data_IF_043384185536
#
_entry.id   IF_043384185536
#
_cell.length_a   1.000
_cell.length_b   1.000
_cell.length_c   1.000
_cell.angle_alpha   90.00
_cell.angle_beta   90.00
_cell.angle_gamma   90.00
#
_symmetry.space_group_name_H-M   'P 1'
#
loop_
_entity.id
_entity.type
_entity.pdbx_description
1 polymer ?
#
# COMPACT_ATOMS: atom_id res chain seq x y z
N UNK A 1 -31.10 -12.52 23.29
CA UNK A 1 -31.03 -10.98 22.66
C UNK A 1 -29.82 -10.58 23.29
N UNK A 2 -29.30 -9.41 22.21
CA UNK A 2 -28.19 -9.04 22.69
C UNK A 2 -28.99 -7.38 23.92
N UNK A 3 -28.34 -7.39 24.74
CA UNK A 3 -28.51 -6.21 25.67
C UNK A 3 -28.30 -4.63 24.94
N UNK A 4 -27.86 -4.43 23.83
CA UNK A 4 -28.29 -3.29 23.01
C UNK A 4 -29.47 -3.43 22.55
N UNK A 5 -29.95 -4.32 21.91
CA UNK A 5 -31.45 -4.48 21.62
C UNK A 5 -32.63 -3.73 21.73
N UNK A 6 -32.60 -3.88 22.86
CA UNK A 6 -33.51 -3.54 24.02
C UNK A 6 -34.42 -1.76 23.59
N UNK A 7 -35.63 -1.56 23.78
CA UNK A 7 -35.45 -0.28 22.97
C UNK A 7 -35.83 1.06 24.25
N UNK A 8 -34.68 1.30 24.39
CA UNK A 8 -34.63 2.48 25.70
C UNK A 8 -33.88 3.91 24.56
N UNK A 9 -34.34 5.06 25.21
CA UNK A 9 -33.53 5.89 24.84
C UNK A 9 -32.02 6.29 24.78
N UNK A 10 -31.51 5.28 25.88
CA UNK A 10 -30.31 5.31 26.10
C UNK A 10 -29.19 4.52 25.12
N UNK A 11 -30.31 3.35 24.68
CA UNK A 11 -29.26 2.36 23.27
C UNK A 11 -30.01 3.45 22.00
N UNK A 12 -30.92 3.80 21.76
CA UNK A 12 -30.94 4.97 20.53
C UNK A 12 -30.00 5.68 20.59
N UNK A 13 -29.84 6.62 21.03
CA UNK A 13 -28.34 7.79 20.88
C UNK A 13 -27.23 6.63 21.15
N UNK A 14 -26.73 5.64 21.64
CA UNK A 14 -25.72 5.03 21.64
C UNK A 14 -25.50 4.10 20.00
N UNK A 15 -26.65 3.38 19.64
CA UNK A 15 -26.80 3.12 17.82
C UNK A 15 -26.65 4.00 17.31
N UNK A 16 -27.36 5.34 17.18
CA UNK A 16 -26.89 6.81 16.65
C UNK A 16 -25.79 7.34 16.14
N UNK A 17 -24.89 6.96 17.86
CA UNK A 17 -23.67 7.32 17.49
C UNK A 17 -22.72 6.37 17.11
N UNK A 18 -23.27 5.21 16.50
CA UNK A 18 -21.86 3.91 16.58
C UNK A 18 -22.58 4.08 14.73
N UNK A 19 -23.84 4.24 14.40
CA UNK A 19 -24.52 4.71 12.89
C UNK A 19 -23.46 5.91 12.17
N UNK A 20 -23.54 7.15 13.51
CA UNK A 20 -22.53 8.29 12.51
C UNK A 20 -21.06 8.25 12.64
N UNK A 21 -20.54 6.98 13.38
CA UNK A 21 -19.05 6.95 13.69
C UNK A 21 -18.88 5.69 12.23
N UNK A 22 -19.57 4.80 11.97
CA UNK A 22 -19.32 3.77 10.98
C UNK A 22 -19.60 4.52 9.69
N UNK A 23 -20.83 5.33 9.16
CA UNK A 23 -20.76 6.53 8.61
C UNK A 23 -19.28 7.35 7.67
N UNK A 24 -18.82 8.17 8.87
CA UNK A 24 -17.50 9.22 8.85
C UNK A 24 -16.30 7.49 8.47
N UNK A 25 -16.62 6.37 9.09
CA UNK A 25 -15.16 5.43 9.28
C UNK A 25 -15.42 5.32 7.69
N UNK A 26 -16.20 4.77 6.70
CA UNK A 26 -16.52 4.78 5.39
C UNK A 26 -15.78 5.61 5.07
N UNK A 27 -16.37 7.16 4.91
CA UNK A 27 -15.54 8.27 4.00
C UNK A 27 -14.49 8.02 4.67
N UNK A 28 -13.71 7.87 5.78
CA UNK A 28 -12.08 7.87 6.01
C UNK A 28 -11.30 6.74 4.78
N UNK A 29 -12.00 5.61 4.86
CA UNK A 29 -11.70 4.04 4.39
C UNK A 29 -11.58 4.41 2.47
N UNK A 30 -12.47 5.20 2.45
CA UNK A 30 -12.80 5.37 0.63
C UNK A 30 -11.54 6.73 0.44
N UNK A 31 -11.39 7.76 1.10
CA UNK A 31 -10.54 8.62 0.85
C UNK A 31 -8.97 7.97 0.78
N UNK A 32 -8.94 7.25 1.98
CA UNK A 32 -7.60 6.48 2.23
C UNK A 32 -6.60 5.81 1.34
N UNK A 33 -8.10 4.97 0.80
CA UNK A 33 -8.10 4.08 -0.98
C UNK A 33 -7.43 4.96 -1.79
N UNK A 34 -8.33 6.14 -1.72
CA UNK A 34 -8.15 6.75 -3.60
C UNK A 34 -6.77 7.73 -2.96
N UNK A 35 -6.20 7.58 -2.32
CA UNK A 35 -4.94 8.46 -1.92
C UNK A 35 -3.80 6.99 -2.33
N UNK A 36 -3.96 5.84 -1.58
CA UNK A 36 -3.95 4.91 -1.88
C UNK A 36 -3.18 4.72 -3.41
N UNK A 37 -4.64 4.62 -3.96
CA UNK A 37 -4.35 4.51 -5.54
C UNK A 37 -3.48 5.05 -5.93
N UNK A 38 -3.76 6.48 -5.91
CA UNK A 38 -2.84 7.91 -7.17
C UNK A 38 -2.10 7.14 -6.89
N UNK A 39 -1.06 7.07 -5.75
CA UNK A 39 0.09 6.97 -5.21
C UNK A 39 1.01 5.32 -5.89
N UNK A 40 0.00 4.29 -5.87
CA UNK A 40 0.13 3.32 -6.51
C UNK A 40 0.42 3.74 -8.26
N UNK A 41 -0.94 4.54 -8.95
CA UNK A 41 -0.29 5.06 -10.04
C UNK A 41 1.06 5.32 -10.52
N UNK A 42 1.15 6.09 -9.04
CA UNK A 42 2.70 6.93 -9.92
C UNK A 42 4.01 6.28 -9.75
N UNK A 43 3.95 4.82 -8.88
CA UNK A 43 4.88 4.23 -8.76
C UNK A 43 4.90 2.51 -9.57
N UNK A 44 3.76 2.80 -10.59
CA UNK A 44 3.45 2.21 -11.36
C UNK A 44 3.94 2.46 -13.58
N UNK A 45 3.75 4.12 -13.49
CA UNK A 45 4.31 4.39 -14.24
C UNK A 45 5.94 5.14 -14.23
N UNK A 46 6.64 4.86 -12.66
CA UNK A 46 7.85 5.07 -12.69
C UNK A 46 8.29 3.94 -12.77
N UNK A 47 7.85 2.91 -12.67
CA UNK A 47 8.14 1.26 -13.16
C UNK A 47 8.21 1.01 -14.49
N UNK A 48 7.41 1.03 -15.47
CA UNK A 48 7.56 1.38 -16.91
C UNK A 48 8.52 2.18 -17.23
N UNK A 49 9.06 3.61 -16.73
CA UNK A 49 9.94 4.45 -17.37
C UNK A 49 10.94 3.27 -17.10
N UNK A 50 11.53 3.07 -15.61
CA UNK A 50 12.49 2.54 -15.07
C UNK A 50 13.09 1.34 -16.10
N UNK A 51 11.94 0.32 -16.06
CA UNK A 51 11.90 -0.93 -16.84
C UNK A 51 12.38 -1.03 -18.25
N UNK A 52 11.62 0.46 -19.08
CA UNK A 52 12.12 0.97 -20.31
C UNK A 52 13.47 0.88 -20.39
N UNK A 53 14.19 2.10 -19.62
CA UNK A 53 15.43 2.38 -19.47
C UNK A 53 16.80 1.42 -19.29
N UNK A 54 16.27 0.13 -18.08
CA UNK A 54 16.69 -1.12 -17.81
C UNK A 54 17.09 -1.86 -19.18
N UNK A 55 15.87 -2.11 -19.89
CA UNK A 55 15.98 -2.80 -21.11
C UNK A 55 16.73 -2.00 -22.25
N UNK A 56 16.94 -1.56 -22.20
CA UNK A 56 18.04 -0.26 -23.29
C UNK A 56 19.84 -0.61 -22.92
N UNK A 57 19.69 -0.23 -21.34
CA UNK A 57 20.74 -0.26 -20.55
C UNK A 57 21.44 -1.44 -20.71
N UNK A 58 20.79 -2.82 -20.50
CA UNK A 58 20.90 -4.14 -20.31
C UNK A 58 21.58 -4.84 -21.88
N UNK A 59 20.89 -3.73 -23.28
CA UNK A 59 21.76 -4.35 -24.73
C UNK A 59 22.54 -3.61 -24.86
N UNK A 60 22.90 -2.38 -24.12
CA UNK A 60 24.10 -1.67 -24.36
C UNK A 60 25.38 -2.55 -23.38
N UNK A 61 25.26 -2.92 -22.30
CA UNK A 61 25.92 -3.81 -21.15
C UNK A 61 26.27 -5.19 -21.78
N UNK A 62 25.47 -5.71 -22.67
CA UNK A 62 25.66 -7.18 -22.97
C UNK A 62 26.61 -6.86 -24.42
N UNK A 63 26.22 -5.62 -25.23
CA UNK A 63 27.05 -5.12 -26.15
C UNK A 63 28.90 -5.02 -26.34
N UNK A 64 28.38 -4.34 -24.97
CA UNK A 64 29.85 -4.27 -24.30
C UNK A 64 30.85 -5.27 -23.92
N UNK A 65 30.38 -6.22 -23.44
CA UNK A 65 30.56 -7.41 -22.74
C UNK A 65 30.86 -8.36 -24.13
N UNK A 66 30.36 -8.27 -24.68
CA UNK A 66 30.28 -8.87 -26.03
C UNK A 66 31.94 -8.36 -26.62
N UNK A 67 31.95 -7.39 -26.86
CA UNK A 67 33.15 -6.66 -27.56
C UNK A 67 34.56 -7.17 -26.74
N UNK A 68 34.33 -7.07 -24.95
CA UNK A 68 35.30 -7.41 -24.22
C UNK A 68 35.76 -8.95 -24.63
N UNK A 69 34.70 -9.84 -24.57
CA UNK A 69 35.03 -11.72 -24.98
C UNK A 69 36.06 -11.50 -26.25
N UNK A 70 35.19 -10.89 -27.27
CA UNK A 70 36.37 -11.01 -28.09
C UNK A 70 37.88 -10.43 -28.04
N UNK A 71 37.84 -9.60 -27.77
CA UNK A 71 38.79 -8.98 -27.31
C UNK A 71 40.36 -9.74 -26.64
N UNK A 72 39.97 -9.97 -24.83
CA UNK A 72 40.52 -10.09 -24.42
C UNK A 72 40.40 -11.96 -24.09
N UNK A 73 39.10 -12.16 -24.41
CA UNK A 73 38.73 -13.83 -24.57
C UNK A 73 38.02 -14.10 -23.16
N UNK A 74 37.07 -15.35 -23.36
CA UNK A 74 35.89 -15.66 -22.62
C UNK A 74 36.57 -15.80 -21.20
N UNK A 75 37.40 -16.67 -21.06
CA UNK A 75 37.94 -17.61 -20.23
C UNK A 75 38.69 -16.60 -18.81
N UNK A 76 39.35 -14.99 -19.97
CA UNK A 76 40.43 -13.99 -18.93
C UNK A 76 38.86 -13.14 -18.78
N UNK A 77 38.19 -12.52 -18.76
CA UNK A 77 36.40 -12.47 -18.44
C UNK A 77 36.07 -12.78 -17.90
N UNK A 78 35.98 -14.22 -17.40
CA UNK A 78 35.59 -14.91 -16.59
C UNK A 78 36.37 -14.86 -15.22
N UNK A 79 37.58 -14.82 -15.12
CA UNK A 79 38.82 -14.67 -13.98
C UNK A 79 38.54 -13.49 -13.40
N UNK A 80 38.65 -12.10 -14.29
CA UNK A 80 38.37 -11.14 -13.85
C UNK A 80 36.80 -11.05 -13.39
N UNK A 81 35.90 -11.79 -13.34
CA UNK A 81 34.20 -11.37 -13.08
C UNK A 81 34.20 -12.30 -11.74
N UNK A 82 35.08 -13.25 -11.27
CA UNK A 82 35.53 -13.46 -9.64
C UNK A 82 36.07 -12.38 -8.82
N UNK A 83 36.72 -11.65 -9.65
CA UNK A 83 37.16 -10.30 -8.79
C UNK A 83 36.57 -9.30 -8.08
N UNK A 84 35.34 -9.44 -8.61
CA UNK A 84 34.00 -8.34 -8.23
C UNK A 84 33.60 -8.48 -6.96
N UNK A 85 33.53 -7.43 -6.09
CA UNK A 85 33.23 -8.03 -4.54
C UNK A 85 31.61 -8.29 -4.65
N UNK A 86 30.95 -8.78 -3.73
CA UNK A 86 29.51 -8.75 -3.65
C UNK A 86 28.91 -7.21 -3.35
N UNK A 87 27.96 -6.70 -3.38
CA UNK A 87 27.12 -5.62 -3.17
C UNK A 87 26.48 -5.91 -1.56
N UNK A 88 27.43 -4.68 -1.17
CA UNK A 88 27.08 -5.13 1.04
C UNK A 88 26.98 -3.32 0.99
N UNK A 89 26.46 -2.53 0.00
CA UNK A 89 26.56 -0.74 0.05
C UNK A 89 25.40 -0.60 0.62
N UNK A 90 24.13 -1.79 0.19
CA UNK A 90 22.90 -1.63 0.40
C UNK A 90 22.16 -1.46 1.72
N UNK A 91 21.42 -0.64 2.13
CA UNK A 91 20.96 0.30 3.44
C UNK A 91 19.42 0.26 3.15
N UNK A 92 18.64 0.02 3.71
CA UNK A 92 16.83 -0.42 3.89
C UNK A 92 16.51 0.77 4.64
N UNK A 93 15.58 1.70 4.04
CA UNK A 93 15.00 2.75 5.43
C UNK A 93 12.98 2.62 5.20
N UNK A 94 12.56 2.37 5.74
CA UNK A 94 11.18 2.48 5.57
C UNK A 94 10.87 3.96 5.99
N UNK A 95 9.93 4.26 4.44
CA UNK A 95 8.93 5.78 4.54
C UNK A 95 7.03 4.87 4.88
N UNK A 96 6.71 5.41 5.52
CA UNK A 96 5.25 5.54 5.61
C UNK A 96 4.18 5.96 4.53
N UNK A 97 3.30 5.42 3.65
CA UNK A 97 2.16 6.66 3.34
C UNK A 97 1.13 5.78 3.56
N UNK A 98 0.24 6.91 4.34
CA UNK A 98 -0.71 6.34 4.61
C UNK A 98 -1.09 5.01 5.61
N UNK A 99 0.07 5.14 6.66
CA UNK A 99 -0.05 3.96 7.36
C UNK A 99 0.87 2.32 6.67
N UNK A 100 0.69 2.84 5.64
CA UNK A 100 1.66 1.42 4.77
C UNK A 100 3.21 1.85 4.95
N UNK A 101 3.97 0.94 5.07
CA UNK A 101 5.48 1.07 5.06
C UNK A 101 5.89 0.74 4.08
N UNK A 102 6.41 1.23 3.30
CA UNK A 102 7.75 1.02 2.23
C UNK A 102 8.65 1.35 1.72
N UNK A 103 9.49 0.60 1.12
CA UNK A 103 11.08 0.59 1.54
C UNK A 103 11.42 1.78 0.70
N UNK A 104 12.70 1.96 0.96
CA UNK A 104 13.49 2.97 0.83
C UNK A 104 14.88 2.86 0.58
N UNK A 105 15.18 1.98 -0.29
CA UNK A 105 16.85 2.14 -0.48
C UNK A 105 17.51 2.90 -0.82
N UNK A 106 18.75 3.00 0.02
CA UNK A 106 19.71 3.69 -0.46
C UNK A 106 21.25 2.87 -0.52
N UNK A 107 21.95 2.85 -1.49
CA UNK A 107 22.73 2.77 -2.10
C UNK A 107 24.17 3.37 -1.53
N UNK A 108 25.37 3.04 -0.84
CA UNK A 108 26.21 4.17 -0.79
C UNK A 108 27.12 3.85 -2.48
N UNK A 109 27.66 5.02 -2.88
CA UNK A 109 28.53 4.73 -4.21
C UNK A 109 29.41 3.93 -4.35
N UNK A 110 29.29 2.87 -5.19
CA UNK A 110 30.51 1.99 -4.67
C UNK A 110 31.75 2.59 -5.36
N UNK A 111 32.66 1.94 -4.72
CA UNK A 111 34.70 3.06 -4.49
C UNK A 111 34.23 2.18 -6.35
N UNK A 112 34.50 4.06 -7.39
CA UNK A 112 35.18 3.46 -8.50
C UNK A 112 36.09 2.95 -9.19
N UNK A 113 36.80 2.52 -8.24
CA UNK A 113 38.04 1.64 -8.24
C UNK A 113 37.89 0.64 -8.96
N UNK A 114 38.54 0.11 -10.02
CA UNK A 114 38.62 -1.26 -10.19
C UNK A 114 39.52 -2.19 -9.39
N UNK A 115 38.53 -3.04 -8.95
CA UNK A 115 39.28 -4.15 -8.37
C UNK A 115 40.32 -5.43 -9.39
N UNK A 116 40.51 -5.03 -10.76
CA UNK A 116 41.67 -5.57 -11.52
C UNK A 116 42.62 -4.81 -11.59
N UNK A 117 43.79 -5.74 -12.10
CA UNK A 117 44.61 -4.95 -12.92
C UNK A 117 44.92 -5.03 -14.28
N UNK A 118 45.22 -3.48 -14.52
CA UNK A 118 44.96 -2.93 -15.46
C UNK A 118 46.20 -3.46 -17.02
N UNK A 119 46.89 -4.73 -16.50
CA UNK A 119 47.80 -4.96 -17.24
C UNK A 119 46.88 -6.81 -17.78
N UNK A 120 46.59 -6.26 -19.25
CA UNK A 120 46.18 -7.39 -19.62
C UNK A 120 44.89 -6.89 -20.21
N UNK A 121 43.99 -6.06 -19.33
CA UNK A 121 42.61 -5.64 -20.12
C UNK A 121 42.63 -4.26 -21.13
N UNK A 122 41.58 -4.20 -21.61
CA UNK A 122 41.31 -3.58 -22.60
C UNK A 122 39.88 -2.27 -22.35
N UNK A 123 39.96 -1.47 -22.76
CA UNK A 123 38.66 -0.11 -22.52
C UNK A 123 37.72 -0.93 -22.91
N UNK A 124 37.06 -1.99 -23.83
CA UNK A 124 35.99 -2.35 -23.91
C UNK A 124 35.37 -2.97 -22.08
N UNK A 125 36.66 -3.28 -21.77
CA UNK A 125 36.21 -4.26 -20.15
C UNK A 125 35.60 -3.10 -19.34
N UNK A 126 35.84 -1.84 -19.23
CA UNK A 126 35.44 -0.67 -18.44
C UNK A 126 34.59 -0.19 -19.00
N UNK A 127 34.30 0.09 -20.46
CA UNK A 127 32.82 0.29 -21.12
C UNK A 127 31.59 -0.60 -20.69
N UNK A 128 31.87 -1.62 -20.37
CA UNK A 128 31.17 -2.66 -19.87
C UNK A 128 30.90 -2.67 -18.27
N UNK A 129 32.03 -2.81 -17.35
CA UNK A 129 32.13 -2.32 -16.44
C UNK A 129 31.01 -1.39 -15.74
N UNK A 130 31.21 0.05 -16.71
CA UNK A 130 30.59 0.97 -16.43
C UNK A 130 28.90 1.01 -16.85
N UNK A 131 28.67 0.27 -17.78
CA UNK A 131 27.36 0.02 -18.22
C UNK A 131 26.21 -1.04 -17.80
N UNK A 132 26.81 -2.21 -16.82
CA UNK A 132 26.86 -3.10 -15.52
C UNK A 132 26.96 -2.61 -14.17
N UNK A 133 27.55 -1.32 -14.29
CA UNK A 133 26.89 -0.35 -12.70
C UNK A 133 26.04 0.29 -12.80
N UNK A 134 25.23 1.22 -14.05
CA UNK A 134 24.08 1.60 -14.38
C UNK A 134 22.91 0.47 -14.07
N UNK A 135 23.18 -0.57 -15.08
CA UNK A 135 22.38 -1.12 -14.68
C UNK A 135 21.79 -2.02 -13.39
N UNK A 136 22.64 -2.25 -12.32
CA UNK A 136 22.99 -2.23 -11.08
C UNK A 136 22.29 -1.52 -10.36
N UNK A 137 22.42 -0.19 -10.51
CA UNK A 137 21.51 1.55 -10.15
C UNK A 137 20.26 0.59 -10.08
N UNK A 138 19.78 0.94 -11.46
CA UNK A 138 18.65 0.87 -12.20
C UNK A 138 17.21 -0.88 -11.50
N UNK A 139 18.56 -1.47 -11.37
CA UNK A 139 17.93 -2.94 -10.88
C UNK A 139 17.44 -2.58 -9.45
N UNK A 140 17.56 -1.56 -8.96
CA UNK A 140 18.35 -1.37 -7.58
C UNK A 140 16.76 -0.65 -7.34
N UNK A 141 16.56 0.63 -8.08
CA UNK A 141 15.39 1.43 -8.29
C UNK A 141 14.10 0.53 -8.34
N UNK A 142 14.16 -0.24 -9.33
CA UNK A 142 12.81 -1.00 -10.17
C UNK A 142 12.35 -2.33 -8.75
N UNK A 143 13.75 -2.46 -8.32
CA UNK A 143 12.95 -3.50 -7.18
C UNK A 143 12.41 -2.68 -6.12
N UNK A 144 13.16 -1.27 -5.61
CA UNK A 144 12.27 -0.80 -4.66
C UNK A 144 10.59 -0.06 -5.13
N UNK A 145 10.44 0.63 -6.32
CA UNK A 145 9.12 0.71 -6.60
C UNK A 145 8.68 -0.61 -6.71
N UNK A 146 8.68 -1.55 -7.28
CA UNK A 146 7.66 -2.87 -7.54
C UNK A 146 7.62 -3.12 -5.70
N UNK A 147 8.55 -3.63 -5.02
CA UNK A 147 8.20 -4.19 -3.58
C UNK A 147 7.17 -2.94 -2.57
N UNK A 148 7.26 -1.76 -3.07
CA UNK A 148 6.64 -0.30 -2.66
C UNK A 148 4.73 -0.28 -3.26
N UNK A 149 4.56 -0.76 -4.42
CA UNK A 149 3.58 -0.69 -5.59
C UNK A 149 3.00 -2.19 -4.91
N UNK A 150 3.42 -3.14 -4.64
CA UNK A 150 3.32 -4.49 -3.98
C UNK A 150 2.51 -4.09 -2.43
N UNK A 151 3.29 -3.84 -1.73
CA UNK A 151 2.79 -3.50 -0.26
C UNK A 151 1.75 -2.41 -0.16
N UNK A 152 1.88 -1.47 -1.32
CA UNK A 152 0.55 -0.29 -1.31
C UNK A 152 -0.42 -1.68 -2.08
N UNK A 153 -0.41 -1.96 -2.98
CA UNK A 153 -2.00 -2.76 -3.73
C UNK A 153 -2.59 -3.85 -2.05
N UNK A 154 -1.68 -4.83 -1.65
CA UNK A 154 -2.07 -5.18 -0.60
C UNK A 154 -2.74 -4.66 0.68
N UNK A 155 -2.73 -3.09 0.42
CA UNK A 155 -3.20 -2.05 2.12
C UNK A 155 -4.30 -1.77 1.17
N UNK A 156 -4.52 -1.38 -0.32
CA UNK A 156 -5.49 -1.09 -1.07
C UNK A 156 -6.68 -2.07 -0.75
N UNK A 157 -6.20 -3.39 -1.12
CA UNK A 157 -7.50 -4.73 -1.02
C UNK A 157 -7.57 -5.17 0.05
N UNK A 158 -6.64 -4.54 1.42
CA UNK A 158 -7.15 -5.03 2.65
C UNK A 158 -8.21 -3.52 3.25
N UNK A 159 -8.04 -2.07 2.64
CA UNK A 159 -8.79 -1.24 3.01
C UNK A 159 -10.34 -1.15 2.27
N UNK A 160 -10.25 -1.85 1.27
CA UNK A 160 -11.04 -1.78 0.05
C UNK A 160 -11.99 -2.97 0.99
N UNK A 161 -11.74 -4.00 1.29
CA UNK A 161 -12.55 -4.93 2.38
C UNK A 161 -13.00 -4.49 3.43
N UNK A 162 -12.67 -3.73 4.32
CA UNK A 162 -13.15 -3.07 5.56
C UNK A 162 -14.19 -2.06 5.19
N UNK A 163 -13.85 -1.09 3.76
CA UNK A 163 -14.74 -0.14 3.30
C UNK A 163 -16.48 -0.78 2.93
N UNK A 164 -16.21 -1.81 2.14
CA UNK A 164 -17.05 -2.29 1.62
C UNK A 164 -17.59 -3.20 3.25
N UNK A 165 -17.18 -3.70 3.74
CA UNK A 165 -17.97 -4.43 5.14
C UNK A 165 -18.77 -3.12 6.06
N UNK A 166 -18.28 -2.27 6.15
CA UNK A 166 -18.99 -0.61 7.04
C UNK A 166 -20.10 -0.07 5.54
N UNK A 167 -19.49 -0.09 4.55
CA UNK A 167 -20.89 0.03 3.98
C UNK A 167 -21.98 -0.86 3.75
N UNK A 168 -21.95 -2.21 3.71
CA UNK A 168 -22.68 -2.86 3.08
C UNK A 168 -23.29 -4.09 4.18
N UNK A 169 -22.34 -4.22 5.28
CA UNK A 169 -22.99 -4.87 6.46
C UNK A 169 -23.03 -4.15 7.67
N UNK A 170 -22.22 -3.09 8.32
CA UNK A 170 -22.51 -2.08 9.23
C UNK A 170 -23.34 -1.29 9.57
N UNK A 171 -23.06 -0.08 8.63
CA UNK A 171 -24.05 1.22 8.00
C UNK A 171 -25.66 0.29 8.19
N UNK A 172 -26.42 -0.90 7.37
CA UNK A 172 -27.56 -1.14 7.13
C UNK A 172 -27.88 -2.23 8.30
N UNK A 173 -27.21 -2.36 9.16
CA UNK A 173 -27.41 -3.12 10.79
C UNK A 173 -27.72 -1.56 11.54
N UNK A 174 -27.32 -1.03 11.67
CA UNK A 174 -26.88 0.08 12.68
C UNK A 174 -28.23 0.73 11.73
N UNK A 175 -28.92 1.41 10.72
CA UNK A 175 -29.68 1.86 10.19
C UNK A 175 -31.29 1.27 10.72
N UNK A 176 -31.26 0.11 10.25
CA UNK A 176 -32.54 -0.93 10.79
C UNK A 176 -32.17 -0.74 12.29
N UNK A 177 -31.41 -0.94 13.00
CA UNK A 177 -31.20 -1.13 14.92
C UNK A 177 -31.83 0.56 15.01
N UNK A 178 -31.54 1.30 14.52
CA UNK A 178 -31.96 2.78 15.28
C UNK A 178 -33.25 2.80 14.68
N UNK A 179 -33.93 2.45 13.37
CA UNK A 179 -35.05 2.31 12.89
C UNK A 179 -36.45 1.60 14.41
N UNK A 180 -35.89 0.03 14.04
CA UNK A 180 -36.45 -0.63 15.12
C UNK A 180 -36.58 -0.01 16.12
N UNK A 181 -35.65 0.76 17.19
CA UNK A 181 -36.18 1.38 18.17
C UNK A 181 -36.71 2.50 18.80
N UNK A 182 -36.28 2.64 17.62
CA UNK A 182 -37.05 4.51 17.27
C UNK A 182 -38.64 4.43 17.50
N UNK A 183 -38.86 3.10 16.36
CA UNK A 183 -40.45 3.00 16.35
C UNK A 183 -40.94 2.28 17.80
N UNK A 184 -40.56 1.21 18.64
CA UNK A 184 -40.71 0.65 19.56
C UNK A 184 -40.53 1.61 20.66
N UNK A 185 -39.95 2.49 20.63
CA UNK A 185 -39.99 3.98 21.66
C UNK A 185 -41.18 4.77 21.22
N UNK A 186 -41.76 5.01 20.14
CA UNK A 186 -42.75 5.53 19.59
C UNK A 186 -44.01 5.14 20.20
N UNK A 187 -44.10 3.66 19.94
CA UNK A 187 -45.39 3.03 20.18
C UNK A 187 -45.33 2.60 21.71
N UNK A 188 -44.32 2.66 22.68
CA UNK A 188 -44.67 2.91 23.94
C UNK A 188 -45.18 4.23 24.16
N UNK A 189 -44.89 5.17 24.02
CA UNK A 189 -44.88 6.61 24.39
C UNK A 189 -46.55 6.75 23.74
N UNK A 190 -46.64 6.33 22.32
CA UNK A 190 -48.58 6.54 22.22
C UNK A 190 -49.11 5.59 23.60
N UNK A 191 -48.82 4.22 23.60
CA UNK A 191 -49.35 3.30 24.51
C UNK A 191 -49.45 4.16 26.12
N UNK A 192 -48.41 5.27 26.72
CA UNK A 192 -48.29 5.55 27.65
C UNK A 192 -49.22 6.92 27.86
N UNK A 193 -49.69 7.10 26.58
CA UNK A 193 -50.38 8.45 26.71
C UNK A 193 -51.45 8.32 26.49
N UNK A 194 -52.27 7.16 25.86
CA UNK A 194 -53.09 6.14 25.97
C UNK A 194 -53.87 6.07 27.23
N UNK A 195 -52.91 5.36 27.88
CA UNK A 195 -53.01 5.12 29.43
C UNK A 195 -53.60 6.71 30.19
N UNK A 196 -52.38 7.78 30.23
CA UNK A 196 -53.06 8.88 30.72
C UNK A 196 -54.51 9.32 30.57
N UNK A 197 -55.26 9.26 29.28
CA UNK A 197 -55.67 9.96 28.67
C UNK A 197 -57.25 9.01 29.16
N UNK A 198 -56.80 7.39 29.71
CA UNK A 198 -58.19 6.63 30.06
C UNK A 198 -58.23 6.95 31.56
N UNK A 199 -56.56 7.08 32.38
CA UNK A 199 -56.97 7.87 33.87
C UNK A 199 -57.47 8.79 34.38
N UNK A 200 -57.25 9.91 33.28
CA UNK A 200 -58.10 11.03 33.17
C UNK A 200 -59.71 11.30 32.84
N UNK A 201 -60.16 10.21 32.04
CA UNK A 201 -61.51 10.11 32.37
C UNK A 201 -61.90 9.50 33.10
N UNK A 202 -61.40 8.74 33.65
CA UNK A 202 -62.07 8.20 35.25
C UNK A 202 -62.03 8.48 36.69
N UNK A 203 -61.15 9.92 35.93
CA UNK A 203 -60.90 10.77 37.46
C UNK A 203 -62.22 11.52 37.35
N UNK A 204 -62.54 12.18 35.98
CA UNK A 204 -63.54 13.67 35.36
C UNK A 204 -64.73 12.15 35.74
N UNK A 205 -65.36 11.31 36.09
CA UNK A 205 -66.71 10.78 36.61
C UNK A 205 -66.46 10.85 37.51
#
# INVERSE_FOLDING_TARGET
MDPNTFPTKGNLILAKNSLALSRQGFDLMDKKRNILIRELMDLIDQAKDIQSQIDVTFRTAYAALQKANMEIGISHVQEISRTVPVENSISIKTRSVMGTEIPLVRSEPSSDEPTYAYYGTKASLDEARAAFEKVKELTIRLSMVENSAYRLAVNIKKTQKRANALKNITIPKFEALTKSISNALEEKEREEFTRLKVIKKMQSE
#
